data_IF_093929029931
#
_entry.id   IF_093929029931
#
_cell.length_a   1.000
_cell.length_b   1.000
_cell.length_c   1.000
_cell.angle_alpha   90.00
_cell.angle_beta   90.00
_cell.angle_gamma   90.00
#
_symmetry.space_group_name_H-M   'P 1'
#
loop_
_entity.id
_entity.type
_entity.pdbx_description
1 polymer ?
#
# COMPACT_ATOMS: atom_id res chain seq x y z
N UNK A 1 36.95 -0.47 -2.99
CA UNK A 1 35.68 -1.03 -2.64
C UNK A 1 36.58 -2.27 -2.05
N UNK A 2 35.22 -2.55 -0.91
CA UNK A 2 34.76 -3.83 0.19
C UNK A 2 34.61 -4.33 -0.35
N UNK A 3 35.04 -5.94 -1.37
CA UNK A 3 34.57 -6.92 -1.53
C UNK A 3 34.27 -8.30 -0.03
N UNK A 4 33.32 -8.72 -0.02
CA UNK A 4 32.59 -9.45 1.04
C UNK A 4 33.61 -10.70 0.61
N UNK A 5 33.96 -11.30 1.73
CA UNK A 5 34.78 -12.57 1.75
C UNK A 5 33.40 -13.40 1.40
N UNK A 6 33.98 -14.72 0.78
CA UNK A 6 33.36 -15.97 0.69
C UNK A 6 32.18 -16.43 2.03
N UNK A 7 33.08 -16.12 3.28
CA UNK A 7 32.52 -16.89 4.51
C UNK A 7 31.34 -15.67 4.98
N UNK A 8 31.56 -14.55 4.89
CA UNK A 8 30.87 -13.30 5.08
C UNK A 8 29.11 -13.68 4.52
N UNK A 9 29.64 -13.58 3.07
CA UNK A 9 28.36 -14.91 1.90
C UNK A 9 27.69 -15.28 2.20
N UNK A 10 28.59 -16.72 2.88
CA UNK A 10 27.95 -17.63 3.29
C UNK A 10 26.96 -17.40 4.56
N UNK A 11 27.49 -16.57 5.66
CA UNK A 11 26.91 -16.26 7.11
C UNK A 11 25.45 -15.20 6.50
N UNK A 12 25.35 -14.26 5.45
CA UNK A 12 24.14 -14.00 4.88
C UNK A 12 23.13 -15.27 4.67
N UNK A 13 23.81 -15.66 3.73
CA UNK A 13 22.68 -16.33 2.83
C UNK A 13 22.12 -17.54 4.20
N UNK A 14 22.54 -18.04 4.97
CA UNK A 14 22.18 -18.95 6.44
C UNK A 14 21.18 -17.84 7.74
N UNK A 15 21.13 -16.62 7.28
CA UNK A 15 20.25 -15.86 8.18
C UNK A 15 19.23 -14.84 7.47
N UNK A 16 18.64 -15.51 6.81
CA UNK A 16 18.13 -14.59 6.29
C UNK A 16 16.67 -14.64 7.17
N UNK A 17 15.37 -13.89 6.87
CA UNK A 17 14.29 -13.69 7.21
C UNK A 17 13.65 -15.21 6.65
N UNK A 18 12.37 -15.43 7.84
CA UNK A 18 11.24 -16.20 7.46
C UNK A 18 10.28 -16.21 6.32
N UNK A 19 9.85 -14.81 6.66
CA UNK A 19 8.85 -14.34 5.53
C UNK A 19 8.84 -13.07 5.25
N UNK A 20 8.69 -12.12 4.26
CA UNK A 20 8.55 -11.23 3.71
C UNK A 20 6.91 -10.38 4.40
N UNK A 21 7.25 -8.94 5.26
CA UNK A 21 6.23 -8.35 5.11
C UNK A 21 5.89 -7.06 3.85
N UNK A 22 5.48 -6.92 2.95
CA UNK A 22 5.27 -5.73 1.91
C UNK A 22 4.16 -4.70 2.54
N UNK A 23 4.34 -4.01 2.34
CA UNK A 23 3.71 -2.13 2.32
C UNK A 23 3.88 -1.61 1.13
N UNK A 24 2.74 -1.83 0.50
CA UNK A 24 2.39 -0.92 -0.86
C UNK A 24 1.01 -0.09 -0.87
N UNK A 25 1.41 1.52 -1.17
CA UNK A 25 0.44 2.09 -1.37
C UNK A 25 0.14 2.79 -3.15
N UNK A 26 1.41 2.92 -3.76
CA UNK A 26 1.52 3.09 -4.44
C UNK A 26 2.90 3.05 -5.56
N UNK A 27 3.41 2.85 -6.93
CA UNK A 27 4.39 2.96 -7.19
C UNK A 27 5.37 4.05 -7.27
N UNK A 28 6.89 4.59 -7.29
CA UNK A 28 7.38 5.59 -7.43
C UNK A 28 7.61 5.64 -9.19
N UNK A 29 7.60 6.19 -10.27
CA UNK A 29 8.20 6.36 -11.37
C UNK A 29 9.16 7.43 -11.51
N UNK A 30 10.19 6.48 -12.06
CA UNK A 30 11.21 7.82 -12.27
C UNK A 30 11.46 7.81 -13.67
N UNK A 31 11.95 9.25 -14.17
CA UNK A 31 12.82 9.29 -15.33
C UNK A 31 14.04 9.74 -14.86
N UNK A 32 15.05 9.18 -16.09
CA UNK A 32 17.02 9.92 -15.67
C UNK A 32 16.78 11.67 -15.92
N UNK A 33 17.58 11.96 -15.04
CA UNK A 33 17.62 13.59 -15.39
C UNK A 33 19.03 13.57 -16.40
N UNK A 34 18.60 14.58 -17.08
CA UNK A 34 19.45 15.06 -18.49
C UNK A 34 21.17 15.75 -18.01
N UNK A 35 20.65 16.24 -16.76
CA UNK A 35 21.72 16.80 -15.77
C UNK A 35 21.72 16.85 -14.46
N UNK A 36 22.63 15.66 -13.86
CA UNK A 36 22.54 15.69 -12.27
C UNK A 36 22.15 17.17 -11.30
N UNK A 37 21.55 16.85 -10.64
CA UNK A 37 21.40 18.15 -9.45
C UNK A 37 22.75 18.66 -9.09
N UNK A 38 22.92 19.98 -8.31
CA UNK A 38 24.23 20.39 -7.89
C UNK A 38 23.74 19.86 -6.73
N UNK A 39 24.20 19.33 -5.50
CA UNK A 39 24.44 19.18 -4.47
C UNK A 39 25.68 18.72 -3.44
N UNK A 40 25.38 19.31 -2.54
CA UNK A 40 26.94 18.55 -1.82
C UNK A 40 26.22 17.49 -1.00
N UNK A 41 24.97 16.58 -1.15
CA UNK A 41 25.37 15.97 -0.46
C UNK A 41 24.59 14.84 -1.57
N UNK A 42 25.34 13.43 -1.38
CA UNK A 42 25.14 12.16 -2.15
C UNK A 42 23.78 11.84 -1.82
N UNK A 43 23.07 12.08 -2.72
CA UNK A 43 21.87 11.47 -2.55
C UNK A 43 21.21 10.97 -4.20
N UNK A 44 20.48 9.65 -3.64
CA UNK A 44 20.16 8.92 -5.46
C UNK A 44 19.46 10.01 -6.57
N UNK A 45 18.37 10.93 -5.68
CA UNK A 45 17.31 11.80 -6.95
C UNK A 45 18.22 12.73 -7.52
N UNK A 46 19.48 12.78 -7.25
CA UNK A 46 20.40 13.51 -8.07
C UNK A 46 20.19 13.63 -9.18
N UNK A 47 20.29 12.34 -9.88
CA UNK A 47 20.57 11.41 -11.43
C UNK A 47 18.80 10.81 -11.73
N UNK A 48 17.59 10.98 -10.90
CA UNK A 48 16.13 10.97 -11.69
C UNK A 48 15.65 11.72 -10.97
N UNK A 49 14.10 12.07 -11.34
CA UNK A 49 13.44 12.55 -11.22
C UNK A 49 11.87 12.02 -10.88
N UNK A 50 11.39 12.30 -10.23
CA UNK A 50 10.06 11.41 -10.39
C UNK A 50 9.05 12.22 -11.24
N UNK A 51 8.20 11.03 -12.27
CA UNK A 51 7.24 11.49 -12.93
C UNK A 51 5.61 10.78 -12.58
N UNK A 52 4.64 11.22 -13.36
CA UNK A 52 3.46 10.87 -12.94
C UNK A 52 2.73 10.62 -14.56
N UNK A 53 2.58 9.10 -14.84
CA UNK A 53 2.11 9.29 -16.37
C UNK A 53 0.50 9.70 -16.62
N UNK A 54 0.80 10.17 -18.00
CA UNK A 54 -0.50 10.31 -18.19
C UNK A 54 -1.47 9.79 -18.51
N UNK A 55 -2.74 10.22 -17.81
CA UNK A 55 -4.18 9.07 -18.21
C UNK A 55 -4.46 7.97 -16.86
N UNK A 56 -3.27 7.82 -15.73
CA UNK A 56 -3.26 7.22 -14.56
C UNK A 56 -4.29 7.22 -13.58
N UNK A 57 -4.75 6.11 -13.09
CA UNK A 57 -5.92 6.79 -12.28
C UNK A 57 -5.37 6.73 -10.95
N UNK A 58 -5.57 8.33 -10.38
CA UNK A 58 -5.05 9.14 -8.81
C UNK A 58 -5.40 8.83 -7.75
N UNK A 59 -4.82 8.61 -6.78
CA UNK A 59 -5.42 9.30 -5.42
C UNK A 59 -5.22 10.80 -5.21
N UNK A 60 -6.55 11.81 -5.62
CA UNK A 60 -6.18 12.87 -5.88
C UNK A 60 -5.77 13.71 -4.22
N UNK A 61 -6.15 12.72 -3.12
CA UNK A 61 -5.91 13.75 -1.76
C UNK A 61 -4.37 13.18 -1.52
N UNK A 62 -3.59 12.52 -2.07
CA UNK A 62 -2.41 12.04 -2.13
C UNK A 62 -1.35 12.39 -2.93
N UNK A 63 -1.82 12.51 -4.08
CA UNK A 63 -1.35 12.52 -5.38
C UNK A 63 -0.45 11.70 -5.43
N UNK A 64 -1.12 10.24 -5.54
CA UNK A 64 -0.57 9.22 -5.68
C UNK A 64 -1.30 8.47 -6.97
N UNK A 65 -0.46 7.38 -7.82
CA UNK A 65 -0.75 6.50 -8.83
C UNK A 65 -1.81 5.66 -7.90
N UNK A 66 -2.87 5.47 -8.26
CA UNK A 66 -3.54 3.70 -8.19
C UNK A 66 -2.92 2.76 -8.95
N UNK A 67 -2.35 2.02 -8.82
CA UNK A 67 -1.55 1.17 -9.61
C UNK A 67 -2.15 -0.12 -8.78
N UNK A 68 -3.14 -0.83 -9.08
CA UNK A 68 -3.31 -2.44 -8.55
C UNK A 68 -2.84 -3.12 -8.44
N UNK A 69 -2.58 -3.23 -9.89
CA UNK A 69 -1.16 -4.50 -10.18
C UNK A 69 0.02 -4.48 -9.92
N UNK A 70 0.48 -3.22 -9.07
CA UNK A 70 1.73 -3.32 -8.19
C UNK A 70 1.68 -4.77 -7.60
N UNK A 71 0.98 -5.06 -6.39
CA UNK A 71 0.60 -6.36 -5.83
C UNK A 71 1.19 -7.65 -6.46
N UNK A 72 0.60 -7.83 -7.42
CA UNK A 72 0.60 -9.12 -8.95
C UNK A 72 2.33 -8.64 -9.24
N UNK A 73 3.13 -7.58 -9.56
CA UNK A 73 4.58 -7.06 -10.09
C UNK A 73 5.53 -7.34 -8.60
N UNK A 74 5.15 -7.47 -7.76
CA UNK A 74 5.93 -8.05 -6.78
C UNK A 74 5.73 -9.00 -6.10
N UNK A 75 4.44 -9.61 -6.33
CA UNK A 75 4.53 -11.12 -5.88
C UNK A 75 5.39 -12.02 -7.18
N UNK A 76 5.57 -11.79 -8.29
CA UNK A 76 6.13 -12.35 -9.22
C UNK A 76 7.50 -12.03 -9.12
N UNK A 77 7.88 -10.76 -8.79
CA UNK A 77 9.38 -10.26 -8.62
C UNK A 77 9.79 -11.46 -7.54
N UNK A 78 8.91 -11.25 -6.12
CA UNK A 78 9.36 -12.38 -5.05
C UNK A 78 9.42 -13.90 -5.18
N UNK A 79 8.38 -14.36 -6.42
CA UNK A 79 8.70 -15.94 -6.52
C UNK A 79 9.91 -16.32 -7.34
N UNK A 80 10.26 -15.10 -8.33
CA UNK A 80 11.14 -15.20 -9.88
C UNK A 80 12.06 -15.28 -9.35
N UNK A 81 12.70 -14.29 -8.26
CA UNK A 81 13.99 -13.71 -8.02
C UNK A 81 14.75 -13.86 -6.83
N UNK A 82 13.59 -14.40 -5.70
CA UNK A 82 13.90 -14.26 -4.03
C UNK A 82 13.53 -15.79 -3.93
N UNK A 83 13.14 -16.78 -4.49
CA UNK A 83 13.18 -18.31 -3.92
C UNK A 83 11.78 -18.42 -3.98
N UNK A 84 10.84 -17.50 -3.83
CA UNK A 84 9.17 -17.80 -3.36
C UNK A 84 8.63 -18.09 -2.10
N UNK A 85 9.85 -16.83 -1.12
CA UNK A 85 9.84 -17.33 0.11
C UNK A 85 8.65 -16.63 0.57
N UNK A 86 8.00 -17.37 1.45
CA UNK A 86 6.39 -16.95 2.24
C UNK A 86 6.78 -15.16 2.00
N UNK A 87 5.44 -14.11 1.42
CA UNK A 87 5.05 -12.93 1.92
C UNK A 87 3.64 -13.28 2.35
N UNK A 88 3.19 -11.46 3.31
CA UNK A 88 2.35 -11.00 3.20
C UNK A 88 2.10 -9.60 2.86
N UNK A 89 1.05 -9.32 2.16
CA UNK A 89 0.72 -7.69 2.56
C UNK A 89 0.63 -7.01 4.14
N UNK A 90 1.33 -5.98 4.54
CA UNK A 90 1.59 -6.07 6.07
C UNK A 90 1.08 -4.56 5.62
N UNK A 91 0.97 -3.88 4.64
CA UNK A 91 0.07 -2.64 4.87
C UNK A 91 -0.40 -2.27 3.05
N UNK A 92 -1.63 -1.87 2.68
CA UNK A 92 -2.34 -1.45 1.66
C UNK A 92 -3.39 -0.30 1.70
N UNK A 93 -3.59 0.79 1.52
CA UNK A 93 -4.45 1.29 1.91
C UNK A 93 -4.72 2.34 0.93
N UNK A 94 -5.65 3.35 1.24
CA UNK A 94 -5.89 4.74 1.21
C UNK A 94 -6.18 5.49 1.70
N UNK A 95 -5.57 6.99 1.60
CA UNK A 95 -6.03 7.97 2.62
C UNK A 95 -6.41 9.39 2.20
N UNK A 96 -7.85 9.58 1.88
CA UNK A 96 -8.62 10.20 1.56
C UNK A 96 -8.87 11.46 2.55
N UNK A 97 -8.72 13.17 2.32
CA UNK A 97 -8.79 14.11 2.74
C UNK A 97 -10.74 14.53 2.39
N UNK A 98 -11.04 15.22 3.35
CA UNK A 98 -12.07 16.11 3.58
C UNK A 98 -13.62 15.09 3.44
N UNK A 99 -13.48 13.75 4.53
CA UNK A 99 -14.40 12.36 4.06
C UNK A 99 -15.62 12.90 4.52
N UNK A 100 -15.92 14.51 5.19
CA UNK A 100 -17.04 14.65 5.59
C UNK A 100 -17.90 14.77 4.48
N UNK A 101 -17.41 15.02 3.47
CA UNK A 101 -18.29 15.28 2.25
C UNK A 101 -18.99 13.82 1.85
N UNK A 102 -18.97 13.19 2.55
CA UNK A 102 -19.17 11.41 1.58
C UNK A 102 -20.58 11.29 3.00
N UNK A 103 -20.63 11.74 4.22
CA UNK A 103 -21.41 11.54 5.08
C UNK A 103 -23.14 11.22 4.72
N UNK A 104 -23.72 10.35 4.65
CA UNK A 104 -24.81 10.38 4.71
C UNK A 104 -25.62 10.37 5.22
N UNK A 105 -27.26 10.79 5.31
CA UNK A 105 -28.15 11.21 6.14
C UNK A 105 -27.90 10.68 8.14
N UNK A 106 -27.25 9.21 7.69
CA UNK A 106 -27.30 9.06 8.82
C UNK A 106 -25.79 8.94 9.55
N UNK A 107 -25.02 9.77 9.15
CA UNK A 107 -23.59 10.10 9.04
C UNK A 107 -22.86 8.71 9.19
N UNK A 108 -23.22 7.81 8.42
CA UNK A 108 -21.90 7.21 8.18
C UNK A 108 -21.44 7.83 6.69
N UNK A 109 -19.77 7.54 6.82
CA UNK A 109 -19.30 7.87 5.50
C UNK A 109 -19.13 6.74 4.35
N UNK A 110 -19.54 7.56 3.27
CA UNK A 110 -19.95 6.10 1.91
C UNK A 110 -18.67 6.08 1.23
N UNK A 111 -17.89 5.69 1.58
CA UNK A 111 -16.53 5.23 1.26
C UNK A 111 -16.55 3.90 0.41
N UNK A 112 -17.18 4.18 -0.54
CA UNK A 112 -17.27 2.91 -1.90
C UNK A 112 -15.96 2.96 -2.46
N UNK A 113 -15.48 4.12 -2.88
CA UNK A 113 -14.25 4.65 -3.26
C UNK A 113 -12.79 3.39 -2.63
N UNK A 114 -13.57 3.32 -1.35
CA UNK A 114 -12.33 2.61 -1.00
C UNK A 114 -12.10 0.76 -0.85
N UNK A 115 -13.15 0.49 -0.91
CA UNK A 115 -13.96 -0.66 -1.26
C UNK A 115 -13.32 -1.07 -2.74
N UNK A 116 -13.70 -0.43 -3.64
CA UNK A 116 -13.06 -0.39 -5.12
C UNK A 116 -11.64 -0.44 -5.17
N UNK A 117 -11.08 0.45 -4.48
CA UNK A 117 -9.61 0.61 -4.28
C UNK A 117 -9.14 -1.34 -3.90
N UNK A 118 -9.64 -1.26 -2.44
CA UNK A 118 -9.52 -2.74 -2.10
C UNK A 118 -9.35 -3.86 -3.04
N UNK A 119 -10.83 -3.92 -3.92
CA UNK A 119 -11.17 -5.23 -4.34
C UNK A 119 -10.04 -5.13 -5.73
N UNK A 120 -9.65 -4.33 -5.96
CA UNK A 120 -8.85 -3.96 -7.38
C UNK A 120 -8.04 -4.64 -6.67
N UNK A 121 -6.87 -4.48 -6.12
CA UNK A 121 -5.83 -4.60 -5.35
C UNK A 121 -5.76 -6.16 -5.29
N UNK A 122 -6.46 -6.86 -4.34
CA UNK A 122 -6.98 -8.18 -3.82
C UNK A 122 -7.21 -8.78 -5.29
N UNK A 123 -7.80 -8.32 -6.35
CA UNK A 123 -8.00 -8.76 -7.45
C UNK A 123 -6.84 -9.48 -8.04
N UNK A 124 -5.55 -8.34 -8.39
CA UNK A 124 -4.25 -8.59 -8.89
C UNK A 124 -3.49 -9.34 -7.95
N UNK A 125 -3.73 -9.19 -6.46
CA UNK A 125 -3.57 -10.54 -5.82
C UNK A 125 -3.71 -11.44 -5.57
N UNK A 126 -4.95 -12.16 -5.94
CA UNK A 126 -5.41 -13.20 -6.33
C UNK A 126 -4.58 -13.75 -7.69
N UNK A 127 -4.53 -13.18 -8.41
CA UNK A 127 -3.96 -14.00 -9.51
C UNK A 127 -2.66 -13.80 -9.39
N UNK A 128 -1.83 -13.10 -8.73
CA UNK A 128 -0.41 -13.83 -8.05
C UNK A 128 0.42 -14.93 -7.88
N UNK A 129 -1.23 -15.10 -6.68
CA UNK A 129 -1.27 -16.62 -5.73
C UNK A 129 -1.64 -17.13 -6.56
N UNK A 130 -2.19 -17.69 -7.79
CA UNK A 130 -2.67 -18.47 -8.84
C UNK A 130 -1.81 -18.53 -9.56
N UNK A 131 -0.89 -18.00 -9.82
CA UNK A 131 0.36 -18.46 -10.62
C UNK A 131 1.38 -18.68 -9.98
N UNK A 132 1.23 -18.80 -8.69
CA UNK A 132 2.06 -19.95 -7.72
C UNK A 132 2.79 -19.28 -6.55
N UNK A 133 2.75 -17.85 -6.66
CA UNK A 133 3.29 -16.64 -5.47
C UNK A 133 2.90 -17.56 -3.80
N UNK A 134 3.76 -17.23 -3.22
CA UNK A 134 3.23 -17.63 -1.67
C UNK A 134 2.75 -16.51 -0.79
N UNK A 135 2.17 -15.65 -1.47
CA UNK A 135 1.15 -14.97 -0.38
C UNK A 135 0.36 -15.11 0.44
N UNK A 136 0.48 -15.18 1.62
CA UNK A 136 -0.23 -15.57 3.18
C UNK A 136 -1.41 -14.88 3.49
N UNK A 137 -1.39 -13.88 3.34
CA UNK A 137 -1.97 -12.53 4.23
C UNK A 137 -2.00 -11.29 3.49
N UNK A 138 -3.11 -10.82 3.91
CA UNK A 138 -3.33 -9.26 3.39
C UNK A 138 -3.92 -8.16 4.35
N UNK A 139 -3.40 -7.21 4.92
CA UNK A 139 -3.57 -6.40 5.55
C UNK A 139 -3.73 -5.01 5.17
N UNK A 140 -5.22 -4.38 5.31
CA UNK A 140 -5.16 -2.90 5.13
C UNK A 140 -4.89 -2.42 6.65
N UNK A 141 -3.89 -0.94 5.65
CA UNK A 141 -3.71 0.38 6.43
C UNK A 141 -4.90 0.88 6.58
N UNK A 142 -5.55 1.22 7.42
CA UNK A 142 -6.03 0.75 8.61
C UNK A 142 -7.38 0.97 9.42
N UNK A 143 -7.20 0.10 10.67
CA UNK A 143 -8.49 -0.13 11.26
C UNK A 143 -9.25 1.02 11.72
N UNK A 144 -8.64 2.59 12.69
CA UNK A 144 -9.23 3.60 12.48
C UNK A 144 -8.48 4.89 11.77
N UNK A 145 -8.94 5.64 11.98
CA UNK A 145 -8.62 7.11 11.39
C UNK A 145 -7.60 7.00 12.27
N UNK A 146 -6.36 7.23 11.96
CA UNK A 146 -5.12 7.67 12.51
C UNK A 146 -4.74 8.88 12.50
N UNK A 147 -3.10 9.40 13.68
CA UNK A 147 -2.79 10.64 13.34
C UNK A 147 -1.72 10.23 12.05
N UNK A 148 -1.49 10.73 11.36
CA UNK A 148 0.30 10.69 10.66
C UNK A 148 0.84 11.54 10.87
N UNK A 149 2.48 11.38 10.97
CA UNK A 149 3.48 12.16 11.00
C UNK A 149 4.08 13.43 10.40
N UNK A 150 3.33 13.55 9.14
CA UNK A 150 3.79 14.50 8.44
C UNK A 150 2.09 15.53 8.14
N UNK A 151 0.97 14.79 8.28
CA UNK A 151 -0.37 15.76 8.19
C UNK A 151 -1.35 15.42 8.83
N UNK A 152 -0.89 14.93 10.50
CA UNK A 152 -1.72 14.83 11.63
C UNK A 152 -3.71 14.02 10.86
N UNK A 153 -4.42 14.43 10.94
CA UNK A 153 -5.61 14.06 10.61
C UNK A 153 -6.41 13.81 9.15
N UNK A 154 -4.96 14.84 8.80
CA UNK A 154 -5.77 15.42 7.17
C UNK A 154 -6.46 14.68 6.40
N UNK A 155 -5.50 12.89 6.29
CA UNK A 155 -6.08 12.09 5.31
C UNK A 155 -6.21 10.78 6.01
N UNK A 156 -7.72 10.41 6.08
CA UNK A 156 -7.90 9.49 6.45
C UNK A 156 -8.06 8.06 6.14
N UNK A 157 -7.27 7.05 6.86
CA UNK A 157 -7.20 5.53 6.11
C UNK A 157 -8.29 4.36 6.89
N UNK A 158 -8.66 5.03 7.75
CA UNK A 158 -9.50 3.70 8.47
C UNK A 158 -11.08 3.14 7.74
N UNK A 159 -11.18 2.09 8.58
CA UNK A 159 -12.33 1.52 8.65
C UNK A 159 -13.22 2.32 9.62
N UNK A 160 -12.62 2.98 10.57
CA UNK A 160 -13.88 3.34 11.67
C UNK A 160 -13.17 5.06 11.63
N UNK A 161 -14.36 5.45 11.04
CA UNK A 161 -14.19 7.31 11.79
C UNK A 161 -13.95 7.60 12.58
N UNK A 162 -12.58 8.19 12.89
CA UNK A 162 -12.38 9.24 14.45
C UNK A 162 -13.01 10.59 13.88
N UNK A 163 -14.10 11.10 15.09
CA UNK A 163 -14.51 12.31 14.81
C UNK A 163 -13.56 13.21 15.84
N UNK A 164 -12.88 13.75 15.55
CA UNK A 164 -11.75 14.63 16.70
C UNK A 164 -12.21 15.77 16.92
N UNK A 165 -13.33 16.57 16.36
CA UNK A 165 -14.01 17.16 16.72
C UNK A 165 -15.47 17.04 17.81
N UNK A 166 -15.86 15.95 17.96
CA UNK A 166 -16.30 14.91 18.75
C UNK A 166 -15.52 14.19 19.50
N UNK A 167 -15.00 14.32 20.63
CA UNK A 167 -14.30 13.33 22.16
C UNK A 167 -13.88 12.03 21.35
N UNK A 168 -13.51 12.40 19.99
CA UNK A 168 -12.42 11.34 19.17
C UNK A 168 -13.77 9.87 19.08
N UNK A 169 -15.11 10.43 18.98
CA UNK A 169 -16.03 9.28 19.01
C UNK A 169 -15.91 8.68 17.41
N UNK A 170 -15.99 7.54 18.03
CA UNK A 170 -15.27 6.34 16.31
C UNK A 170 -16.87 5.78 15.95
N UNK A 171 -17.08 5.91 14.44
CA UNK A 171 -17.50 5.34 14.04
C UNK A 171 -17.41 4.25 12.66
N UNK A 172 -18.25 3.15 12.68
CA UNK A 172 -18.50 2.46 11.12
C UNK A 172 -18.35 3.19 9.70
N UNK A 173 -17.45 3.61 8.54
CA UNK A 173 -17.45 3.58 7.53
C UNK A 173 -18.17 2.31 6.57
N UNK A 174 -18.56 2.54 5.34
CA UNK A 174 -19.38 1.27 4.92
C UNK A 174 -18.48 0.36 4.22
N UNK A 175 -16.88 0.52 4.41
CA UNK A 175 -15.95 -0.08 3.54
C UNK A 175 -15.67 -1.40 4.90
N UNK A 176 -15.76 -0.83 6.17
CA UNK A 176 -15.86 -1.42 7.38
C UNK A 176 -16.92 -2.88 7.11
N UNK A 177 -17.94 -2.93 7.32
CA UNK A 177 -18.71 -4.21 7.13
C UNK A 177 -18.89 -4.52 5.95
N UNK A 178 -18.37 -4.53 4.79
CA UNK A 178 -17.95 -4.76 3.56
C UNK A 178 -16.64 -5.83 3.47
N UNK A 179 -15.91 -5.13 4.25
CA UNK A 179 -14.00 -5.69 4.58
C UNK A 179 -14.55 -7.12 5.66
N UNK A 180 -15.41 -7.10 6.69
CA UNK A 180 -15.89 -7.91 7.35
C UNK A 180 -15.90 -9.42 6.64
N UNK A 181 -16.81 -9.06 5.58
CA UNK A 181 -17.55 -10.39 4.98
C UNK A 181 -16.31 -11.29 4.15
N UNK A 182 -15.37 -9.66 3.15
CA UNK A 182 -14.31 -10.30 2.88
C UNK A 182 -13.50 -11.38 3.68
N UNK A 183 -12.67 -11.06 5.17
CA UNK A 183 -12.05 -11.18 6.25
C UNK A 183 -12.97 -12.85 6.87
N UNK A 184 -14.08 -12.69 6.55
CA UNK A 184 -14.91 -13.56 7.21
C UNK A 184 -14.92 -14.32 6.67
N UNK A 185 -15.49 -14.63 5.15
CA UNK A 185 -15.29 -15.52 3.92
C UNK A 185 -15.09 -15.65 3.23
N UNK A 186 -13.36 -15.33 3.35
CA UNK A 186 -11.94 -15.28 2.61
C UNK A 186 -12.74 -15.01 1.00
N UNK A 187 -13.45 -13.87 0.53
CA UNK A 187 -13.78 -14.31 -0.93
C UNK A 187 -14.85 -12.96 -0.89
N UNK A 188 -14.89 -12.26 -2.00
CA UNK A 188 -15.91 -10.95 -3.02
C UNK A 188 -16.31 -11.46 -3.57
N UNK A 189 -17.60 -11.14 -4.40
CA UNK A 189 -18.25 -11.02 -5.70
C UNK A 189 -18.15 -9.38 -6.47
N UNK A 190 -18.12 -9.54 -7.72
CA UNK A 190 -18.04 -8.29 -8.27
C UNK A 190 -19.41 -7.71 -7.68
#
# INVERSE_FOLDING_TARGET
MYKRQEQELETIRRNTVDYLGVNYYHPRRVVHRSRPLESDTFMPDRYFEYYTPENCRMNKSRGWEIYEKGLYDIGINIRDHYGNIPWMVTENGMGVQDEEQFLNEEGMVEDGYRVEFIKDHLRWLHKAIEEGCNCFGYHMWCPFDSWSWSNAYKNRYGFIRIDINDHARPSFKRSAAWFRQVSDGNRFTD
#
